data_IF_024674416820
#
_entry.id   IF_024674416820
#
_cell.length_a   1.000
_cell.length_b   1.000
_cell.length_c   1.000
_cell.angle_alpha   90.00
_cell.angle_beta   90.00
_cell.angle_gamma   90.00
#
_symmetry.space_group_name_H-M   'P 1'
#
loop_
_entity.id
_entity.type
_entity.pdbx_description
1 polymer ?
#
# COMPACT_ATOMS: atom_id res chain seq x y z
N UNK A 1 -10.12 -6.82 15.61
CA UNK A 1 -10.69 -6.37 14.42
C UNK A 1 -9.98 -6.76 12.97
N UNK A 2 -9.69 -7.89 12.12
CA UNK A 2 -9.04 -8.14 10.85
C UNK A 2 -9.62 -6.58 10.45
N UNK A 3 -8.32 -5.82 9.84
CA UNK A 3 -8.22 -4.60 8.75
C UNK A 3 -8.48 -5.46 7.53
N UNK A 4 -9.46 -5.25 6.81
CA UNK A 4 -10.18 -6.07 5.43
C UNK A 4 -8.49 -5.28 4.60
N UNK A 5 -7.83 -5.76 4.13
CA UNK A 5 -6.51 -5.84 3.05
C UNK A 5 -6.75 -6.03 1.94
N UNK A 6 -7.18 -4.24 1.66
CA UNK A 6 -7.09 -4.06 0.25
C UNK A 6 -5.78 -3.76 -0.67
N UNK A 7 -4.71 -3.07 -0.27
CA UNK A 7 -3.94 -2.49 -0.45
C UNK A 7 -2.58 -3.37 -0.14
N UNK A 8 -2.06 -4.03 -1.13
CA UNK A 8 -0.60 -4.54 -0.99
C UNK A 8 0.41 -4.06 -1.70
N UNK A 9 1.95 -3.68 -0.60
CA UNK A 9 3.10 -3.46 -1.23
C UNK A 9 3.62 -4.97 -2.17
N UNK A 10 4.16 -4.58 -2.94
CA UNK A 10 4.74 -5.70 -4.21
C UNK A 10 6.07 -4.99 -4.79
N UNK A 11 7.41 -5.83 -4.57
CA UNK A 11 8.34 -5.43 -5.30
C UNK A 11 8.11 -5.62 -6.66
N UNK A 12 8.38 -4.78 -7.60
CA UNK A 12 8.07 -4.36 -9.59
C UNK A 12 9.52 -4.09 -9.68
N UNK A 13 10.71 -5.00 -10.50
CA UNK A 13 12.02 -4.77 -10.98
C UNK A 13 12.35 -4.16 -9.77
N UNK A 14 13.19 -3.08 -10.07
CA UNK A 14 14.00 -2.82 -8.74
C UNK A 14 12.85 -1.68 -7.74
N UNK A 15 11.97 -1.36 -8.50
CA UNK A 15 10.67 -0.33 -7.78
C UNK A 15 9.89 -1.27 -6.69
N UNK A 16 9.06 -0.49 -5.64
CA UNK A 16 8.14 -0.79 -5.09
C UNK A 16 6.93 -0.29 -5.06
N UNK A 17 5.79 -1.06 -5.69
CA UNK A 17 4.51 -0.59 -5.65
C UNK A 17 3.36 -1.05 -4.65
N UNK A 18 2.26 -0.26 -4.61
CA UNK A 18 1.33 -0.06 -4.18
C UNK A 18 0.22 -1.01 -4.76
N UNK A 19 -0.55 -2.00 -4.65
CA UNK A 19 -1.58 -2.67 -5.59
C UNK A 19 -2.78 -2.74 -4.55
N UNK A 20 -3.92 -2.37 -5.06
CA UNK A 20 -5.26 -2.19 -5.23
C UNK A 20 -5.84 -3.60 -5.70
N UNK A 21 -6.01 -4.99 -4.81
CA UNK A 21 -6.16 -6.12 -5.71
C UNK A 21 -7.63 -6.12 -6.01
N UNK A 22 -8.64 -5.37 -5.40
CA UNK A 22 -9.93 -5.60 -6.23
C UNK A 22 -9.82 -4.74 -7.85
N UNK A 23 -9.49 -3.35 -7.93
CA UNK A 23 -9.28 -2.79 -9.31
C UNK A 23 -7.96 -3.52 -10.05
N UNK A 24 -7.09 -3.88 -9.80
CA UNK A 24 -5.64 -4.76 -10.08
C UNK A 24 -4.92 -2.87 -10.16
N UNK A 25 -5.44 -1.88 -9.94
CA UNK A 25 -4.54 -0.52 -9.92
C UNK A 25 -3.48 -0.20 -9.45
N UNK A 26 -2.43 0.32 -9.81
CA UNK A 26 -1.57 0.63 -9.12
C UNK A 26 -1.79 2.49 -8.45
N UNK A 27 -1.43 2.43 -6.93
CA UNK A 27 -1.98 3.16 -6.03
C UNK A 27 -0.22 4.16 -5.88
N UNK A 28 0.38 3.68 -5.68
CA UNK A 28 1.35 4.53 -5.38
C UNK A 28 2.79 3.59 -5.82
N UNK A 29 3.75 4.33 -6.69
CA UNK A 29 5.10 3.70 -6.60
C UNK A 29 6.25 4.19 -5.72
N UNK A 30 7.39 3.24 -5.26
CA UNK A 30 8.19 3.71 -4.57
C UNK A 30 9.63 3.73 -5.54
N UNK A 31 10.01 4.19 -5.69
CA UNK A 31 11.40 4.55 -6.59
C UNK A 31 12.22 3.76 -6.10
N UNK A 32 13.30 2.95 -6.27
CA UNK A 32 14.39 2.78 -5.57
C UNK A 32 15.81 3.64 -5.44
N UNK A 33 15.97 4.00 -4.69
CA UNK A 33 17.38 4.28 -4.52
C UNK A 33 18.79 4.16 -4.01
N UNK A 34 19.62 4.07 -5.00
CA UNK A 34 20.63 3.20 -4.25
C UNK A 34 21.72 3.88 -3.25
N UNK A 35 21.10 5.27 -2.90
CA UNK A 35 21.64 5.69 -1.99
C UNK A 35 20.99 4.86 -0.63
N UNK A 36 19.78 4.67 -1.10
CA UNK A 36 18.78 4.53 0.11
C UNK A 36 17.61 3.14 -0.41
N UNK A 37 18.55 2.22 0.12
CA UNK A 37 17.84 0.71 -0.33
C UNK A 37 17.03 0.12 -0.01
N UNK A 38 16.72 0.50 1.44
CA UNK A 38 15.44 0.05 2.21
C UNK A 38 14.67 1.33 2.32
N UNK A 39 14.75 2.43 1.89
CA UNK A 39 13.66 3.44 2.06
C UNK A 39 12.54 2.91 1.26
N UNK A 40 12.91 2.72 -0.28
CA UNK A 40 11.54 2.44 -1.12
C UNK A 40 10.48 1.23 -0.85
N UNK A 41 11.35 0.13 -0.05
CA UNK A 41 10.40 -0.76 0.24
C UNK A 41 9.75 -0.45 1.62
N UNK A 42 10.26 0.63 2.44
CA UNK A 42 9.71 1.13 4.11
C UNK A 42 8.86 1.60 3.51
N UNK A 43 8.85 2.57 2.63
CA UNK A 43 7.39 4.06 1.70
C UNK A 43 6.04 2.88 1.62
N UNK A 44 6.50 1.96 0.45
CA UNK A 44 5.40 1.16 0.02
C UNK A 44 4.69 0.58 1.26
N UNK A 45 5.54 -0.43 1.99
CA UNK A 45 4.48 -0.98 3.23
C UNK A 45 3.80 0.03 3.81
N UNK A 46 4.78 1.47 4.53
CA UNK A 46 3.77 2.37 4.89
C UNK A 46 3.01 2.52 4.61
N UNK A 47 2.91 3.25 3.22
CA UNK A 47 1.69 3.86 1.81
C UNK A 47 0.23 2.36 2.35
N UNK A 48 1.01 1.21 1.94
CA UNK A 48 0.00 -0.06 1.82
C UNK A 48 -0.68 0.25 3.05
N UNK A 49 -0.30 0.35 4.09
CA UNK A 49 -0.87 0.27 5.98
C UNK A 49 -1.85 1.27 5.57
N UNK A 50 -1.27 2.61 5.68
CA UNK A 50 -2.45 4.31 5.84
C UNK A 50 -3.37 3.69 4.32
N UNK A 51 -3.33 2.88 3.67
CA UNK A 51 -4.35 2.93 2.90
C UNK A 51 -5.84 1.91 3.10
N UNK A 52 -5.18 0.60 3.63
CA UNK A 52 -5.86 -0.34 3.82
C UNK A 52 -6.41 0.53 5.65
N UNK A 53 -5.85 1.45 6.22
CA UNK A 53 -6.27 1.93 7.63
C UNK A 53 -8.11 2.67 7.32
N UNK A 54 -7.08 3.71 5.86
CA UNK A 54 -8.26 5.16 5.77
C UNK A 54 -9.73 3.74 4.86
N UNK A 55 -9.33 2.92 4.31
CA UNK A 55 -10.43 2.02 3.70
C UNK A 55 -11.28 1.47 5.04
N UNK A 56 -10.62 0.82 6.15
CA UNK A 56 -11.27 0.63 7.16
C UNK A 56 -12.32 1.54 7.66
N UNK A 57 -11.60 2.36 7.65
CA UNK A 57 -12.65 3.82 8.51
C UNK A 57 -13.91 3.70 7.34
N UNK A 58 -13.42 4.16 6.63
CA UNK A 58 -14.72 4.42 5.08
C UNK A 58 -16.03 3.08 5.70
N UNK A 59 -15.57 1.68 5.50
CA UNK A 59 -16.26 0.67 5.62
C UNK A 59 -16.96 0.90 7.30
N UNK A 60 -15.88 1.55 8.07
CA UNK A 60 -17.00 1.33 9.24
C UNK A 60 -17.84 2.79 9.92
N UNK A 61 -17.52 3.80 8.57
CA UNK A 61 -18.34 4.62 8.58
C UNK A 61 -19.93 4.43 8.06
N UNK A 62 -19.93 3.20 6.87
CA UNK A 62 -20.47 2.66 6.25
C UNK A 62 -21.73 1.92 7.11
N UNK A 63 -21.15 1.53 8.42
CA UNK A 63 -21.61 0.30 9.11
C UNK A 63 -22.15 1.07 10.25
N UNK A 64 -22.72 2.34 10.63
CA UNK A 64 -23.03 3.17 11.38
C UNK A 64 -24.72 3.63 10.60
#
# INVERSE_FOLDING_TARGET
MKIPTRFISKKQGRDFIVKDVVTGKVAVTAHYDPEQPKLAAKYANFAARVFNEEHAKKLGYRRR
#
